data_IF_111042029707
#
_entry.id   IF_111042029707
#
_cell.length_a   1.000
_cell.length_b   1.000
_cell.length_c   1.000
_cell.angle_alpha   90.00
_cell.angle_beta   90.00
_cell.angle_gamma   90.00
#
_symmetry.space_group_name_H-M   'P 1'
#
loop_
_entity.id
_entity.type
_entity.pdbx_description
1 polymer ?
#
# COMPACT_ATOMS: atom_id res chain seq x y z
N UNK A 1 -32.17 -54.63 3.67
CA UNK A 1 -30.88 -54.11 3.58
C UNK A 1 -30.41 -53.04 2.63
N UNK A 2 -29.86 -51.77 2.76
CA UNK A 2 -29.73 -50.73 1.80
C UNK A 2 -30.51 -49.81 0.97
N UNK A 3 -30.90 -48.48 1.81
CA UNK A 3 -30.23 -47.76 1.10
C UNK A 3 -30.64 -46.04 2.18
N UNK A 4 -29.75 -46.32 3.24
CA UNK A 4 -29.45 -44.88 4.34
C UNK A 4 -28.76 -44.08 3.91
N UNK A 5 -27.94 -44.03 2.38
CA UNK A 5 -27.33 -43.21 1.81
C UNK A 5 -27.58 -41.94 1.30
N UNK A 6 -28.75 -41.62 1.01
CA UNK A 6 -29.61 -40.79 0.95
C UNK A 6 -29.66 -39.39 1.46
N UNK A 7 -29.08 -39.50 2.65
CA UNK A 7 -29.32 -37.90 3.98
C UNK A 7 -28.30 -37.14 4.12
N UNK A 8 -27.30 -37.59 4.00
CA UNK A 8 -25.83 -37.46 4.61
C UNK A 8 -25.30 -36.45 3.55
N UNK A 9 -25.44 -36.23 2.28
CA UNK A 9 -24.83 -35.41 1.06
C UNK A 9 -25.74 -34.11 1.36
N UNK A 10 -26.59 -33.60 2.13
CA UNK A 10 -27.26 -32.44 2.19
C UNK A 10 -26.52 -31.33 3.11
N UNK A 11 -25.93 -31.88 3.87
CA UNK A 11 -25.03 -31.08 5.25
C UNK A 11 -23.75 -30.62 5.48
N UNK A 12 -23.16 -31.22 3.88
CA UNK A 12 -21.96 -30.43 3.66
C UNK A 12 -21.54 -28.89 3.05
N UNK A 13 -22.88 -28.45 2.87
CA UNK A 13 -22.89 -27.24 2.12
C UNK A 13 -23.31 -25.46 2.71
N UNK A 14 -23.00 -25.98 4.14
CA UNK A 14 -23.30 -24.31 4.56
C UNK A 14 -22.37 -24.03 5.62
N UNK A 15 -21.16 -23.93 5.35
CA UNK A 15 -19.92 -23.55 5.71
C UNK A 15 -19.51 -22.16 4.71
N UNK A 16 -21.08 -21.23 5.46
CA UNK A 16 -21.17 -19.82 5.56
C UNK A 16 -20.03 -19.00 6.05
N UNK A 17 -18.98 -18.54 5.27
CA UNK A 17 -17.35 -18.04 5.47
C UNK A 17 -18.47 -16.30 5.84
N UNK A 18 -17.77 -16.58 7.27
CA UNK A 18 -18.00 -15.78 8.31
C UNK A 18 -16.88 -14.60 7.43
N UNK A 19 -16.94 -13.96 6.54
CA UNK A 19 -16.24 -12.54 6.22
C UNK A 19 -16.50 -11.42 7.54
N UNK A 20 -15.39 -11.46 8.87
CA UNK A 20 -15.64 -10.91 9.40
C UNK A 20 -15.57 -9.12 8.53
N UNK A 21 -16.99 -8.33 8.43
CA UNK A 21 -16.62 -6.93 8.15
C UNK A 21 -15.97 -6.17 8.79
N UNK A 22 -14.33 -5.97 8.61
CA UNK A 22 -13.73 -5.26 9.46
C UNK A 22 -14.65 -3.28 9.45
N UNK A 23 -15.00 -3.23 10.42
CA UNK A 23 -15.82 -2.14 10.50
C UNK A 23 -14.79 -0.93 10.08
N UNK A 24 -15.22 -0.52 9.29
CA UNK A 24 -14.64 0.75 7.90
C UNK A 24 -14.77 2.20 8.83
N UNK A 25 -15.94 2.21 9.88
CA UNK A 25 -16.12 2.94 10.57
C UNK A 25 -15.57 3.07 11.95
N UNK A 26 -15.12 2.02 12.42
CA UNK A 26 -13.85 2.14 13.37
C UNK A 26 -12.84 2.99 13.19
N UNK A 27 -12.35 2.43 11.85
CA UNK A 27 -10.91 3.43 10.98
C UNK A 27 -11.14 4.50 10.93
N UNK A 28 -12.50 4.63 10.51
CA UNK A 28 -12.50 6.68 9.83
C UNK A 28 -12.94 7.51 11.48
N UNK A 29 -13.70 6.56 12.51
CA UNK A 29 -13.71 7.27 13.81
C UNK A 29 -11.92 7.59 14.62
N UNK A 30 -10.78 6.96 14.55
CA UNK A 30 -9.47 6.92 14.85
C UNK A 30 -9.38 7.85 13.59
N UNK A 31 -9.63 8.17 12.70
CA UNK A 31 -9.04 9.13 11.50
C UNK A 31 -9.21 10.49 12.57
N UNK A 32 -10.36 10.29 13.32
CA UNK A 32 -11.01 12.05 13.39
C UNK A 32 -10.75 12.37 14.89
N UNK A 33 -10.13 11.67 15.85
CA UNK A 33 -9.82 11.93 17.07
C UNK A 33 -8.30 12.64 16.82
N UNK A 34 -8.26 14.25 17.41
CA UNK A 34 -7.31 15.16 17.79
C UNK A 34 -6.30 15.36 16.73
N UNK A 35 -6.26 15.48 15.88
CA UNK A 35 -5.13 16.49 15.16
C UNK A 35 -4.58 17.55 15.61
N UNK A 36 -3.61 17.13 16.40
CA UNK A 36 -2.62 17.98 17.50
C UNK A 36 -1.66 18.54 16.61
N UNK A 37 -2.24 20.10 16.73
CA UNK A 37 -1.59 21.22 15.65
C UNK A 37 -0.03 21.06 16.37
N UNK A 38 0.94 20.80 15.65
CA UNK A 38 2.19 20.76 15.57
C UNK A 38 2.92 19.86 15.90
N UNK A 39 2.87 18.38 15.64
CA UNK A 39 2.88 17.06 15.03
C UNK A 39 4.26 17.37 14.54
N UNK A 40 5.33 16.68 14.64
CA UNK A 40 6.34 16.56 14.20
C UNK A 40 6.13 15.00 13.52
N UNK A 41 6.91 15.21 12.17
CA UNK A 41 6.82 13.89 11.24
C UNK A 41 7.99 14.02 10.95
N UNK A 42 8.47 12.25 10.52
CA UNK A 42 9.54 11.89 9.88
C UNK A 42 9.06 11.72 8.68
N UNK A 43 9.92 12.07 7.51
CA UNK A 43 10.16 11.95 6.35
C UNK A 43 10.91 11.15 5.86
N UNK A 44 10.72 10.02 5.32
CA UNK A 44 11.57 8.93 4.49
C UNK A 44 11.09 9.18 3.01
N UNK A 45 12.48 9.40 2.58
CA UNK A 45 12.70 9.23 0.80
C UNK A 45 13.24 7.86 0.32
N UNK A 46 12.45 7.44 -0.54
CA UNK A 46 12.92 5.83 -1.12
C UNK A 46 13.13 6.12 -2.40
N UNK A 47 14.76 5.42 -3.03
CA UNK A 47 14.54 5.07 -4.67
C UNK A 47 13.85 4.00 -4.32
N UNK A 48 12.71 4.26 -5.68
CA UNK A 48 12.14 2.74 -5.79
C UNK A 48 12.11 2.75 -7.35
N UNK A 49 11.83 1.58 -8.14
CA UNK A 49 11.84 1.00 -9.15
C UNK A 49 11.01 -0.04 -9.32
N UNK A 50 11.02 -0.76 -10.67
CA UNK A 50 9.36 -1.77 -10.68
C UNK A 50 9.96 -3.33 -9.81
N UNK A 51 11.29 -3.23 -9.60
CA UNK A 51 12.10 -4.23 -9.36
C UNK A 51 12.43 -4.08 -7.91
N UNK A 52 12.35 -2.78 -7.11
CA UNK A 52 13.16 -3.16 -5.90
C UNK A 52 13.20 -1.05 -5.34
N UNK A 53 13.59 -1.41 -4.04
CA UNK A 53 13.07 -0.26 -2.86
C UNK A 53 14.75 0.10 -2.16
N UNK A 54 15.00 1.13 -2.15
CA UNK A 54 16.16 1.45 -0.60
C UNK A 54 15.98 2.50 -0.33
N UNK A 55 16.11 2.68 0.90
CA UNK A 55 16.34 3.70 1.97
C UNK A 55 17.57 5.03 1.76
N UNK A 56 17.08 6.07 1.22
CA UNK A 56 18.20 7.07 0.41
C UNK A 56 18.33 8.13 1.83
N UNK A 57 17.49 8.42 2.67
CA UNK A 57 17.51 9.10 3.68
C UNK A 57 15.94 9.40 4.54
N UNK A 58 16.53 9.93 6.09
CA UNK A 58 15.21 10.29 6.72
C UNK A 58 15.89 11.20 7.31
N UNK A 59 14.43 12.28 7.29
CA UNK A 59 14.91 13.51 7.68
C UNK A 59 13.30 13.92 9.02
N UNK A 60 13.25 14.74 9.77
CA UNK A 60 12.27 15.11 10.54
C UNK A 60 11.84 17.08 10.06
N UNK A 61 10.68 16.77 10.26
CA UNK A 61 10.23 17.99 9.96
C UNK A 61 8.54 18.45 10.74
N UNK A 62 8.68 19.63 10.90
CA UNK A 62 7.66 19.96 11.59
C UNK A 62 6.61 20.50 10.75
N UNK A 63 5.41 19.60 10.51
CA UNK A 63 4.11 19.97 9.44
C UNK A 63 3.44 21.05 10.10
N UNK A 64 2.87 22.29 9.56
CA UNK A 64 1.87 22.96 9.52
C UNK A 64 0.90 22.35 8.95
N UNK A 65 -0.42 21.97 9.27
CA UNK A 65 -1.31 21.43 9.01
C UNK A 65 -2.38 21.54 7.53
N UNK A 66 -1.20 21.97 6.50
CA UNK A 66 -1.18 21.96 5.17
C UNK A 66 -1.00 20.97 4.18
N UNK A 67 0.37 20.27 5.08
CA UNK A 67 1.18 19.77 4.48
C UNK A 67 1.53 18.17 4.12
N UNK A 68 0.69 17.71 4.80
CA UNK A 68 -0.04 16.36 5.17
C UNK A 68 -0.74 16.04 3.39
N UNK A 69 0.08 15.35 2.99
CA UNK A 69 -0.16 14.68 1.45
C UNK A 69 -0.56 13.89 1.84
N UNK A 70 -1.90 13.71 2.22
CA UNK A 70 -2.70 12.11 2.49
C UNK A 70 -2.27 11.55 1.17
N UNK A 71 -1.58 10.14 1.51
CA UNK A 71 -1.24 9.14 0.57
C UNK A 71 -2.53 8.72 0.59
N UNK A 72 -2.87 8.76 -1.13
CA UNK A 72 -3.89 7.74 -1.15
C UNK A 72 -3.96 6.34 -1.12
N UNK A 73 -5.70 6.02 -0.16
CA UNK A 73 -5.35 4.50 0.21
C UNK A 73 -5.48 3.76 -1.50
N UNK A 74 -4.72 2.59 -1.10
CA UNK A 74 -4.53 1.54 -2.88
C UNK A 74 -5.88 2.19 -3.48
N UNK A 75 -5.91 1.86 -4.63
CA UNK A 75 -7.21 1.17 -5.12
C UNK A 75 -6.81 0.50 -6.76
N UNK A 76 -7.97 -0.39 -7.26
CA UNK A 76 -7.43 -1.28 -8.24
C UNK A 76 -6.58 -1.01 -9.35
N UNK A 77 -6.83 0.82 -9.58
CA UNK A 77 -6.24 0.78 -10.81
C UNK A 77 -4.67 1.57 -10.24
N UNK A 78 -4.12 1.14 -9.31
CA UNK A 78 -2.24 1.19 -8.72
C UNK A 78 -1.96 0.30 -9.38
N UNK A 79 -0.86 0.00 -9.97
CA UNK A 79 0.02 -1.18 -9.84
C UNK A 79 1.35 -1.41 -8.92
N UNK A 80 0.95 -0.22 -8.21
CA UNK A 80 2.40 -0.47 -7.07
C UNK A 80 1.71 0.29 -5.82
N UNK A 81 2.32 -0.15 -4.68
CA UNK A 81 1.37 0.63 -3.28
C UNK A 81 2.55 0.01 -2.10
N UNK A 82 2.49 0.71 -1.25
CA UNK A 82 3.45 0.66 -0.01
C UNK A 82 2.53 -0.12 1.29
N UNK A 83 3.11 -0.83 1.84
CA UNK A 83 2.52 -1.47 3.22
C UNK A 83 3.23 -0.68 4.13
N UNK A 84 2.79 -0.20 5.17
CA UNK A 84 3.27 0.35 6.24
C UNK A 84 3.11 -0.72 7.48
N UNK A 85 4.03 -1.62 7.64
CA UNK A 85 3.99 -2.32 9.06
C UNK A 85 4.47 -1.88 10.16
N UNK A 86 3.68 -2.64 11.69
CA UNK A 86 4.03 -2.33 12.71
C UNK A 86 5.38 -3.19 13.06
N UNK A 87 6.08 -3.57 14.54
CA UNK A 87 7.09 -4.17 15.00
C UNK A 87 6.98 -5.73 14.61
N UNK A 88 5.30 -6.01 14.94
CA UNK A 88 5.08 -6.88 14.64
C UNK A 88 4.63 -7.68 13.41
N UNK A 89 4.73 -6.69 12.35
CA UNK A 89 4.76 -7.23 10.93
C UNK A 89 2.92 -7.34 10.55
N UNK A 90 2.28 -6.64 11.39
CA UNK A 90 1.17 -6.18 10.95
C UNK A 90 0.66 -5.10 10.23
N UNK A 91 -0.05 -4.79 9.34
CA UNK A 91 -0.65 -4.17 8.25
C UNK A 91 -1.51 -2.30 9.13
N UNK A 92 -0.88 -1.44 9.22
CA UNK A 92 -1.11 -0.24 10.32
C UNK A 92 -1.59 0.44 8.90
N UNK A 93 -0.74 0.67 7.46
CA UNK A 93 -1.44 1.02 6.31
C UNK A 93 -1.35 0.51 5.10
N UNK A 94 -1.95 0.94 4.08
CA UNK A 94 -1.93 0.71 2.78
C UNK A 94 -1.76 1.71 1.94
N UNK A 95 -0.84 1.86 1.14
CA UNK A 95 -0.63 3.44 0.49
C UNK A 95 -0.49 2.67 -1.16
N UNK A 96 -1.27 4.02 -1.99
CA UNK A 96 -1.11 3.36 -3.66
C UNK A 96 -0.39 4.42 -3.86
N UNK A 97 0.58 3.89 -5.19
CA UNK A 97 1.64 4.61 -5.71
C UNK A 97 1.08 5.02 -7.22
N UNK A 98 0.14 4.41 -7.99
CA UNK A 98 -0.24 4.68 -9.20
C UNK A 98 0.83 3.63 -9.87
N UNK A 99 1.00 4.26 -11.20
CA UNK A 99 2.32 3.15 -11.78
C UNK A 99 3.63 4.18 -12.38
N UNK A 100 4.04 4.64 -11.07
CA UNK A 100 5.18 5.45 -10.94
C UNK A 100 6.73 5.44 -11.58
N UNK A 101 6.64 3.84 -11.55
CA UNK A 101 7.75 3.35 -12.62
C UNK A 101 7.86 3.64 -14.06
N UNK A 102 6.68 3.55 -14.07
CA UNK A 102 6.61 3.87 -16.29
C UNK A 102 6.36 5.21 -16.73
N UNK A 103 7.42 6.08 -17.09
CA UNK A 103 7.15 7.11 -18.31
C UNK A 103 6.69 6.63 -19.32
N UNK A 104 5.71 7.55 -20.07
CA UNK A 104 5.35 7.15 -21.57
C UNK A 104 5.81 8.49 -22.16
N UNK A 105 6.11 8.12 -24.01
CA UNK A 105 6.81 8.94 -24.31
C UNK A 105 5.81 9.16 -25.19
N UNK A 106 5.38 10.63 -24.92
CA UNK A 106 4.09 11.25 -25.52
C UNK A 106 4.53 12.68 -26.30
N UNK A 107 5.45 12.32 -27.47
CA UNK A 107 6.04 13.59 -28.52
C UNK A 107 5.35 12.53 -29.83
N UNK A 108 4.54 14.00 -30.70
CA UNK A 108 4.34 13.98 -32.16
C UNK A 108 6.16 13.70 -32.90
N UNK A 109 6.58 12.23 -33.65
CA UNK A 109 7.53 12.35 -33.91
C UNK A 109 7.90 11.01 -33.92
N UNK A 110 7.10 9.70 -32.69
CA UNK A 110 7.50 8.53 -32.66
C UNK A 110 6.65 7.55 -33.08
N UNK A 111 5.87 8.01 -34.48
CA UNK A 111 4.44 7.14 -35.25
C UNK A 111 5.06 5.84 -35.52
N UNK A 112 6.54 5.98 -35.65
CA UNK A 112 7.08 4.24 -36.30
C UNK A 112 8.06 3.80 -35.69
N UNK A 113 8.15 4.42 -33.98
CA UNK A 113 8.80 3.24 -32.98
C UNK A 113 7.99 2.63 -32.38
N UNK A 114 8.41 1.35 -32.25
CA UNK A 114 8.16 0.16 -31.18
C UNK A 114 8.38 0.29 -29.81
N UNK A 115 8.78 1.32 -29.43
CA UNK A 115 8.99 1.97 -27.73
C UNK A 115 8.47 3.41 -27.45
N UNK A 116 7.03 3.56 -27.16
CA UNK A 116 6.36 4.45 -26.28
C UNK A 116 6.77 4.77 -24.60
N UNK A 117 7.33 3.89 -24.42
CA UNK A 117 7.84 4.63 -22.60
C UNK A 117 8.69 3.40 -22.12
N UNK A 118 9.39 3.58 -21.20
CA UNK A 118 9.80 2.71 -20.23
C UNK A 118 10.09 3.03 -18.77
N UNK A 119 10.94 2.02 -18.27
CA UNK A 119 10.60 2.08 -16.67
C UNK A 119 12.03 2.80 -16.18
N UNK A 120 11.54 3.16 -15.13
CA UNK A 120 12.54 4.30 -14.56
C UNK A 120 12.51 4.02 -13.38
N UNK A 121 13.67 4.57 -12.57
CA UNK A 121 14.17 4.80 -10.69
C UNK A 121 13.67 6.00 -10.35
N UNK A 122 12.53 6.01 -9.38
CA UNK A 122 12.01 7.36 -8.88
C UNK A 122 11.97 7.92 -7.12
N UNK A 123 12.27 8.97 -6.44
CA UNK A 123 12.26 9.21 -5.18
C UNK A 123 10.53 9.36 -4.67
N UNK A 124 10.12 8.34 -3.71
CA UNK A 124 9.12 8.59 -3.02
C UNK A 124 9.34 8.83 -2.07
N UNK A 125 8.75 10.20 -1.65
CA UNK A 125 8.56 10.20 0.10
C UNK A 125 7.57 10.05 0.72
N UNK A 126 7.45 9.30 2.26
CA UNK A 126 6.40 9.13 2.97
C UNK A 126 6.46 9.77 3.98
N UNK A 127 5.45 10.53 4.66
CA UNK A 127 5.61 11.23 5.94
C UNK A 127 4.63 10.05 6.78
N UNK A 128 6.00 9.99 7.79
CA UNK A 128 5.53 9.49 9.35
C UNK A 128 5.30 9.83 10.69
N UNK A 129 4.20 10.31 11.05
CA UNK A 129 4.25 11.18 12.54
C UNK A 129 5.14 10.15 13.49
N UNK A 130 5.83 11.07 13.77
CA UNK A 130 6.47 10.94 15.47
C UNK A 130 5.95 9.76 16.10
N UNK A 131 6.23 8.98 16.73
CA UNK A 131 5.38 8.43 17.91
C UNK A 131 4.42 7.02 17.14
N UNK A 132 4.43 6.99 15.74
CA UNK A 132 3.92 6.15 14.90
C UNK A 132 4.21 4.55 15.27
N UNK A 133 3.89 3.50 15.87
CA UNK A 133 4.43 1.93 15.54
C UNK A 133 4.80 1.56 14.67
N UNK A 134 4.74 2.52 13.22
CA UNK A 134 5.40 1.40 11.79
C UNK A 134 6.78 1.13 11.97
N UNK A 135 7.31 0.24 11.76
CA UNK A 135 8.58 -0.14 11.68
C UNK A 135 9.23 -0.55 10.43
N UNK A 136 8.26 -0.92 9.49
CA UNK A 136 8.95 -1.35 8.18
C UNK A 136 8.04 -0.99 7.11
N UNK A 137 8.19 -0.17 5.86
CA UNK A 137 8.08 -0.13 4.15
C UNK A 137 8.25 -1.57 3.48
N UNK A 138 7.02 -1.99 2.94
CA UNK A 138 7.27 -3.22 1.77
C UNK A 138 6.59 -2.38 0.53
N UNK A 139 7.24 -2.48 -0.47
CA UNK A 139 7.10 -1.76 -1.81
C UNK A 139 6.02 -3.30 -2.17
N UNK A 140 5.20 -3.15 -2.63
CA UNK A 140 4.02 -3.98 -3.25
C UNK A 140 3.85 -3.48 -4.98
N UNK A 141 3.71 -4.83 -5.51
CA UNK A 141 2.71 -4.67 -7.35
C UNK A 141 1.40 -5.29 -6.99
N UNK A 142 0.78 -4.84 -7.71
CA UNK A 142 -0.51 -5.13 -7.56
C UNK A 142 -1.12 -5.51 -9.00
N UNK A 143 -1.07 -7.03 -9.11
CA UNK A 143 -2.02 -7.49 -9.92
C UNK A 143 -3.41 -8.30 -9.58
N UNK A 144 -3.58 -8.84 -10.75
CA UNK A 144 -5.44 -9.55 -11.06
C UNK A 144 -5.27 -10.97 -9.95
N UNK A 145 -4.16 -11.24 -9.23
CA UNK A 145 -4.40 -12.21 -8.14
C UNK A 145 -3.89 -11.46 -6.39
N UNK A 146 -3.94 -10.36 -6.64
CA UNK A 146 -3.85 -9.33 -5.17
C UNK A 146 -1.99 -9.01 -5.12
N UNK A 147 -1.98 -8.42 -4.25
CA UNK A 147 0.06 -7.77 -3.60
C UNK A 147 0.63 -8.54 -3.63
N UNK A 148 1.72 -8.79 -4.40
CA UNK A 148 2.78 -9.24 -4.29
C UNK A 148 4.56 -8.31 -3.48
N UNK A 149 4.69 -9.14 -2.84
CA UNK A 149 5.94 -8.22 -2.02
C UNK A 149 7.25 -8.22 -3.16
N UNK A 150 7.66 -6.79 -3.08
CA UNK A 150 8.47 -6.72 -3.99
C UNK A 150 9.91 -6.73 -3.48
N UNK A 151 10.07 -6.04 -2.02
CA UNK A 151 11.32 -5.51 -1.03
C UNK A 151 10.75 -5.30 -0.08
N UNK A 152 11.34 -4.89 0.87
CA UNK A 152 10.93 -5.10 2.35
C UNK A 152 12.28 -4.32 2.76
N UNK A 153 11.96 -2.91 3.48
CA UNK A 153 12.71 -2.40 4.53
C UNK A 153 12.20 -1.91 5.87
N UNK A 154 13.88 -2.25 6.72
CA UNK A 154 13.48 -1.82 8.38
C UNK A 154 13.88 -0.55 8.39
N UNK A 155 12.79 0.36 8.99
CA UNK A 155 13.45 1.42 9.35
C UNK A 155 14.12 1.41 11.11
N UNK A 156 14.90 2.43 10.90
CA UNK A 156 15.53 2.41 11.93
C UNK A 156 15.24 3.89 13.04
#
# INVERSE_FOLDING_TARGET
MVKIYSLITVLILSLNSFAEDLPLSKSIQKLSTNIEIDKEVRVYTLRASKDGMTLKKSKIIKTNTQSLKTHRLITPRDKYGLKLLNKDGEEVYLLGLGNPFYIHAQHLGYEDSNFFGGYIDTDIDISIPIGSDIAQIVLVAQDKFGLKEIEKILLQ
#
